data_IF_125339179038
#
_entry.id   IF_125339179038
#
_cell.length_a   1.000
_cell.length_b   1.000
_cell.length_c   1.000
_cell.angle_alpha   90.00
_cell.angle_beta   90.00
_cell.angle_gamma   90.00
#
_symmetry.space_group_name_H-M   'P 1'
#
loop_
_entity.id
_entity.type
_entity.pdbx_description
1 polymer ?
#
# COMPACT_ATOMS: atom_id res chain seq x y z
N UNK A 1 28.47 7.75 31.69
CA UNK A 1 28.17 6.00 31.06
C UNK A 1 27.23 6.55 30.14
N UNK A 2 27.59 6.61 29.22
CA UNK A 2 27.01 7.16 27.73
C UNK A 2 25.33 5.99 27.32
N UNK A 3 24.28 6.43 27.66
CA UNK A 3 23.47 5.29 26.79
C UNK A 3 23.47 6.05 25.23
N UNK A 4 23.54 4.99 24.45
CA UNK A 4 23.18 4.98 22.89
C UNK A 4 21.95 4.66 22.50
N UNK A 5 21.73 6.14 22.86
CA UNK A 5 19.91 6.39 22.05
C UNK A 5 19.77 6.25 20.56
N UNK A 6 18.62 5.56 20.88
CA UNK A 6 18.12 4.98 19.30
C UNK A 6 18.72 5.70 17.86
N UNK A 7 19.79 5.03 17.37
CA UNK A 7 19.52 6.05 16.12
C UNK A 7 18.47 4.85 14.86
N UNK A 8 17.32 6.07 14.94
CA UNK A 8 16.57 6.08 13.67
C UNK A 8 16.27 7.20 13.65
N UNK A 9 16.51 7.61 12.35
CA UNK A 9 16.56 8.79 11.76
C UNK A 9 16.86 9.95 11.99
N UNK A 10 17.93 10.96 11.28
CA UNK A 10 18.35 12.31 11.34
C UNK A 10 16.98 13.12 10.40
N UNK A 11 16.29 13.56 10.85
CA UNK A 11 15.18 14.47 10.26
C UNK A 11 15.97 16.04 9.99
N UNK A 12 15.72 16.24 8.55
CA UNK A 12 16.03 17.46 7.98
C UNK A 12 15.43 18.87 8.66
N UNK A 13 15.81 20.17 8.74
CA UNK A 13 14.73 20.95 9.67
C UNK A 13 13.57 22.00 8.56
N UNK A 14 12.63 21.68 9.34
CA UNK A 14 11.38 21.98 9.18
C UNK A 14 11.04 23.58 8.82
N UNK A 15 10.69 23.66 7.49
CA UNK A 15 9.94 25.39 6.98
C UNK A 15 8.48 25.42 8.54
N UNK A 16 8.22 26.73 8.37
CA UNK A 16 7.33 26.76 9.64
C UNK A 16 6.22 26.42 9.49
N UNK A 17 5.51 25.14 9.39
CA UNK A 17 3.96 24.99 9.92
C UNK A 17 3.28 25.72 10.00
N UNK A 18 1.49 25.29 10.11
CA UNK A 18 0.81 26.45 11.00
C UNK A 18 0.89 25.86 11.80
N UNK A 19 0.58 26.49 13.40
CA UNK A 19 0.74 26.09 14.57
C UNK A 19 0.52 25.12 15.15
N UNK A 20 1.78 23.94 15.47
CA UNK A 20 1.70 22.78 15.81
C UNK A 20 0.54 22.33 16.95
N UNK A 21 0.03 23.38 18.08
CA UNK A 21 -1.18 22.94 18.76
C UNK A 21 -2.82 22.58 17.73
N UNK A 22 -2.83 23.56 16.61
CA UNK A 22 -3.82 23.29 15.84
C UNK A 22 -4.06 21.88 15.08
N UNK A 23 -3.08 21.73 14.55
CA UNK A 23 -2.86 20.68 13.67
C UNK A 23 -2.46 18.93 14.96
N UNK A 24 -2.08 19.18 16.07
CA UNK A 24 -2.10 18.44 16.86
C UNK A 24 -3.39 17.73 16.93
N UNK A 25 -3.88 19.18 18.23
CA UNK A 25 -5.99 18.84 18.22
C UNK A 25 -6.51 18.47 17.45
N UNK A 26 -6.66 18.57 15.82
CA UNK A 26 -7.15 17.88 15.01
C UNK A 26 -6.90 16.61 14.58
N UNK A 27 -5.96 16.08 14.86
CA UNK A 27 -5.78 14.76 14.40
C UNK A 27 -5.63 13.76 15.89
N UNK A 28 -5.66 13.95 17.04
CA UNK A 28 -5.96 13.71 17.88
C UNK A 28 -8.01 13.96 17.88
N UNK A 29 -8.81 15.05 17.67
CA UNK A 29 -9.53 14.66 17.70
C UNK A 29 -10.50 13.59 16.51
N UNK A 30 -9.97 13.53 15.50
CA UNK A 30 -10.15 12.75 14.60
C UNK A 30 -10.28 10.95 14.55
N UNK A 31 -9.55 10.92 16.05
CA UNK A 31 -9.16 9.46 16.27
C UNK A 31 -10.34 8.96 17.50
N UNK A 32 -10.63 10.49 17.86
CA UNK A 32 -11.77 10.09 18.91
C UNK A 32 -13.15 10.18 18.18
N UNK A 33 -13.13 10.82 17.42
CA UNK A 33 -14.30 11.09 16.46
C UNK A 33 -14.85 9.52 15.57
N UNK A 34 -13.87 8.90 15.45
CA UNK A 34 -13.83 7.74 14.64
C UNK A 34 -13.77 6.37 15.68
N UNK A 35 -14.35 6.71 17.41
CA UNK A 35 -14.74 5.64 18.36
C UNK A 35 -15.94 6.09 18.95
N UNK A 36 -16.29 7.57 18.65
CA UNK A 36 -17.45 7.93 19.02
C UNK A 36 -18.43 7.36 19.10
N UNK A 37 -18.86 6.26 18.16
CA UNK A 37 -20.46 5.64 17.76
C UNK A 37 -20.18 4.40 18.14
N UNK A 38 -19.07 4.34 18.90
CA UNK A 38 -19.29 2.81 18.74
C UNK A 38 -19.16 2.34 20.80
N UNK A 39 -19.82 1.01 20.93
CA UNK A 39 -20.33 0.88 22.24
C UNK A 39 -18.57 0.43 23.24
N UNK A 40 -18.69 0.16 24.20
CA UNK A 40 -17.77 -0.09 25.19
C UNK A 40 -17.48 -1.56 24.30
N UNK A 41 -17.86 -2.39 24.43
CA UNK A 41 -18.15 -3.67 23.67
C UNK A 41 -17.06 -3.58 22.60
N UNK A 42 -17.32 -2.98 21.39
CA UNK A 42 -17.02 -2.93 20.12
C UNK A 42 -15.46 -2.48 20.31
N UNK A 43 -15.54 -1.48 21.13
CA UNK A 43 -14.27 -0.78 21.28
C UNK A 43 -12.82 -2.09 22.11
N UNK A 44 -13.35 -2.90 22.35
CA UNK A 44 -12.59 -4.04 23.18
C UNK A 44 -12.14 -5.35 22.58
N UNK A 45 -13.20 -5.65 21.39
CA UNK A 45 -12.77 -6.95 20.71
C UNK A 45 -11.99 -7.06 19.77
N UNK A 46 -11.05 -7.81 19.61
CA UNK A 46 -10.48 -8.51 18.62
C UNK A 46 -10.76 -9.36 17.84
N UNK A 47 -10.78 -9.23 16.76
CA UNK A 47 -11.38 -10.35 15.48
C UNK A 47 -10.49 -11.20 15.03
N UNK A 48 -9.00 -11.04 14.82
CA UNK A 48 -8.11 -11.81 14.85
C UNK A 48 -6.49 -10.95 15.10
N UNK A 49 -5.47 -11.80 14.83
CA UNK A 49 -4.79 -11.29 15.66
C UNK A 49 -3.46 -9.99 14.95
N UNK A 50 -4.49 -9.60 13.28
CA UNK A 50 -3.61 -9.05 12.87
C UNK A 50 -4.29 -7.31 13.63
N UNK A 51 -5.87 -7.46 13.99
CA UNK A 51 -6.06 -6.13 14.34
C UNK A 51 -6.21 -5.97 15.63
N UNK A 52 -6.16 -4.82 16.18
CA UNK A 52 -6.45 -4.56 17.61
C UNK A 52 -7.71 -3.44 17.76
N UNK A 53 -8.25 -3.75 19.59
CA UNK A 53 -8.80 -3.71 19.88
C UNK A 53 -9.31 -1.90 19.83
N UNK A 54 -10.36 -1.03 19.32
CA UNK A 54 -10.49 0.45 19.08
C UNK A 54 -9.86 1.08 19.97
N UNK A 55 -10.02 0.74 21.34
CA UNK A 55 -8.98 1.38 22.89
C UNK A 55 -7.53 1.25 22.94
N UNK A 56 -7.04 -0.08 22.01
CA UNK A 56 -5.93 0.00 22.46
C UNK A 56 -5.23 0.85 21.01
N UNK A 57 -5.83 1.03 20.10
CA UNK A 57 -5.08 1.93 19.11
C UNK A 57 -5.19 3.61 19.95
N UNK A 58 -6.63 3.69 20.72
CA UNK A 58 -6.55 5.75 21.28
C UNK A 58 -5.50 5.28 22.47
N UNK A 59 -5.02 4.42 23.09
CA UNK A 59 -4.08 4.39 24.05
C UNK A 59 -2.76 3.94 23.15
N UNK A 60 -2.51 3.01 22.24
CA UNK A 60 -0.96 3.61 21.69
C UNK A 60 -0.90 4.89 21.04
N UNK A 61 -1.41 5.42 20.32
CA UNK A 61 -1.23 6.66 20.35
C UNK A 61 -0.78 7.72 20.70
N UNK A 62 -1.58 7.82 21.86
CA UNK A 62 -1.39 8.61 23.09
C UNK A 62 -0.33 8.11 23.94
N UNK A 63 0.15 7.11 24.16
CA UNK A 63 1.66 6.23 24.75
C UNK A 63 2.62 6.30 23.44
N UNK A 64 2.92 6.52 22.44
CA UNK A 64 3.98 7.11 21.73
C UNK A 64 3.65 8.85 22.20
N UNK A 65 3.00 9.72 21.90
CA UNK A 65 3.44 10.72 22.88
C UNK A 65 4.19 10.87 23.96
N UNK A 66 3.43 10.14 25.28
CA UNK A 66 3.64 9.94 26.60
C UNK A 66 5.41 9.19 26.60
N UNK A 67 5.14 8.58 25.94
CA UNK A 67 6.95 7.61 25.69
C UNK A 67 8.19 8.82 25.19
N UNK A 68 7.84 8.97 23.87
CA UNK A 68 8.90 9.46 23.39
C UNK A 68 8.88 11.03 23.27
N UNK A 69 7.61 11.35 23.10
CA UNK A 69 7.69 13.31 23.44
C UNK A 69 7.92 13.65 24.68
N UNK A 70 6.72 13.54 25.62
CA UNK A 70 7.05 13.86 27.06
C UNK A 70 7.80 13.57 27.78
N UNK A 71 8.29 11.80 27.44
CA UNK A 71 9.49 11.74 28.59
C UNK A 71 10.75 12.18 27.85
N UNK A 72 10.90 13.01 27.36
CA UNK A 72 12.12 13.09 26.59
C UNK A 72 12.41 14.70 26.76
N UNK A 73 11.77 15.38 26.72
CA UNK A 73 11.52 16.96 27.42
C UNK A 73 10.84 17.71 28.42
N UNK A 74 10.47 16.30 29.02
CA UNK A 74 9.87 16.42 29.99
C UNK A 74 10.40 15.17 31.21
N UNK A 75 11.79 14.74 31.40
CA UNK A 75 11.97 13.80 32.15
C UNK A 75 11.53 13.32 33.29
N UNK A 76 11.67 14.43 33.97
CA UNK A 76 10.82 14.24 35.11
C UNK A 76 9.29 14.00 35.83
N UNK A 77 8.41 14.30 34.68
CA UNK A 77 7.04 14.71 34.69
C UNK A 77 6.87 12.79 34.91
N UNK A 78 5.80 12.09 35.77
CA UNK A 78 5.19 11.33 36.24
C UNK A 78 4.43 10.57 35.26
N UNK A 79 4.48 9.64 34.28
CA UNK A 79 3.82 8.80 34.02
C UNK A 79 1.85 9.31 34.14
N UNK A 80 1.36 8.73 33.67
CA UNK A 80 -0.24 8.40 33.48
C UNK A 80 -0.48 7.25 34.29
N UNK A 81 0.33 6.52 34.28
CA UNK A 81 0.03 4.86 35.15
C UNK A 81 0.98 4.11 34.04
N UNK A 82 2.39 3.58 35.38
CA UNK A 82 3.56 3.23 34.67
C UNK A 82 3.34 1.53 34.07
N UNK A 83 2.25 0.93 33.86
CA UNK A 83 2.26 -0.05 33.63
C UNK A 83 1.75 0.27 32.39
N UNK A 84 1.41 0.82 31.61
CA UNK A 84 0.87 1.51 30.26
C UNK A 84 1.56 1.84 29.07
N UNK A 85 3.12 1.53 29.86
CA UNK A 85 4.44 1.40 29.03
C UNK A 85 4.70 0.45 28.53
N UNK A 86 4.14 -0.93 29.05
CA UNK A 86 4.41 -2.10 28.82
C UNK A 86 3.00 -2.42 27.81
N UNK A 87 1.73 -2.39 28.32
CA UNK A 87 0.79 -2.69 27.73
C UNK A 87 0.66 -1.81 26.33
N UNK A 88 0.95 -1.02 26.16
CA UNK A 88 0.61 -0.15 24.57
C UNK A 88 2.17 -0.13 23.87
N UNK A 89 2.85 -0.72 24.20
CA UNK A 89 4.17 -1.00 23.55
C UNK A 89 3.49 -1.97 22.70
N UNK A 90 4.06 -0.92 21.08
CA UNK A 90 3.69 -2.19 20.17
C UNK A 90 4.48 -3.38 19.59
N UNK A 91 5.98 -3.13 19.34
CA UNK A 91 6.60 -3.65 19.11
C UNK A 91 8.48 -3.01 19.21
N UNK A 92 8.65 -1.75 20.03
CA UNK A 92 9.21 -1.31 20.49
C UNK A 92 10.37 -1.84 21.60
N UNK A 93 11.15 -2.96 21.03
CA UNK A 93 11.71 -3.86 21.43
C UNK A 93 13.19 -3.03 22.94
N UNK A 94 13.46 -2.02 21.97
CA UNK A 94 13.98 -1.07 22.96
C UNK A 94 13.41 -0.20 23.99
N UNK A 95 12.03 -0.17 24.12
CA UNK A 95 11.46 0.47 25.10
C UNK A 95 11.07 -0.63 26.69
N UNK A 96 10.84 -1.42 25.70
CA UNK A 96 11.01 -2.64 26.88
C UNK A 96 10.11 -3.87 26.72
N UNK A 97 9.54 -4.72 27.92
CA UNK A 97 8.71 -5.96 27.48
C UNK A 97 7.13 -4.86 26.91
N UNK A 98 6.17 -5.90 25.88
CA UNK A 98 4.93 -5.71 25.57
C UNK A 98 3.97 -6.73 26.21
N UNK A 99 3.00 -6.26 25.85
CA UNK A 99 1.70 -7.60 26.42
C UNK A 99 1.77 -7.91 24.74
N UNK A 100 1.48 -9.22 24.55
CA UNK A 100 1.38 -10.02 23.40
C UNK A 100 0.05 -9.48 22.17
N UNK A 101 0.43 -9.09 21.49
CA UNK A 101 -0.44 -8.69 20.01
C UNK A 101 -1.60 -9.39 19.86
N UNK A 102 -1.39 -10.85 19.98
CA UNK A 102 -2.26 -11.66 19.85
C UNK A 102 -3.97 -11.87 20.90
N UNK A 103 -3.29 -11.21 21.94
CA UNK A 103 -4.19 -11.45 23.27
C UNK A 103 -4.63 -9.70 23.64
N UNK A 104 -4.51 -9.09 22.84
CA UNK A 104 -4.62 -7.11 22.84
C UNK A 104 -6.36 -7.17 23.77
N UNK A 105 -7.31 -8.03 23.00
CA UNK A 105 -8.46 -8.05 22.70
C UNK A 105 -8.88 -8.63 24.89
N UNK A 106 -8.17 -9.58 25.22
CA UNK A 106 -8.47 -10.19 26.71
C UNK A 106 -7.83 -8.62 27.69
N UNK A 107 -7.31 -7.61 27.24
CA UNK A 107 -6.86 -6.75 28.48
C UNK A 107 -8.50 -5.86 28.32
N UNK A 108 -9.31 -6.31 29.58
CA UNK A 108 -10.43 -5.80 29.72
C UNK A 108 -10.34 -4.45 30.84
N UNK A 109 -9.36 -4.60 30.98
CA UNK A 109 -8.50 -3.14 31.55
C UNK A 109 -7.14 -2.27 31.12
N UNK A 110 -7.09 -1.25 30.79
CA UNK A 110 -8.00 -0.17 31.01
C UNK A 110 -9.43 0.04 30.32
N UNK A 111 -10.64 -0.03 31.22
CA UNK A 111 -11.99 0.44 29.84
C UNK A 111 -11.54 1.48 28.79
N UNK A 112 -12.26 1.87 28.07
CA UNK A 112 -12.72 2.73 27.47
C UNK A 112 -12.59 3.92 27.67
N UNK A 113 -13.41 4.31 29.30
CA UNK A 113 -13.10 5.70 29.69
C UNK A 113 -12.10 6.19 30.37
N UNK A 114 -11.42 5.31 30.82
CA UNK A 114 -9.90 5.29 31.50
C UNK A 114 -9.19 5.87 30.28
N UNK A 115 -9.02 5.18 28.99
CA UNK A 115 -8.19 5.63 27.74
C UNK A 115 -8.34 6.89 27.56
N UNK A 116 -9.68 7.30 27.10
CA UNK A 116 -10.23 8.67 26.99
C UNK A 116 -9.58 9.70 28.39
N UNK A 117 -9.49 9.39 29.74
CA UNK A 117 -8.58 9.79 30.46
C UNK A 117 -7.22 10.28 30.09
N UNK A 118 -6.57 9.03 29.45
CA UNK A 118 -5.37 8.98 29.47
C UNK A 118 -4.84 9.89 27.98
N UNK A 119 -5.91 9.80 27.07
CA UNK A 119 -5.74 10.79 26.06
C UNK A 119 -5.27 12.21 26.48
N UNK A 120 -6.90 12.54 26.76
CA UNK A 120 -6.81 13.67 27.61
C UNK A 120 -5.95 14.16 28.62
N UNK A 121 -5.26 13.49 29.25
CA UNK A 121 -3.88 14.26 30.23
C UNK A 121 -2.80 14.24 29.26
N UNK A 122 -2.06 13.39 28.33
CA UNK A 122 -1.34 13.69 27.33
C UNK A 122 -1.77 14.58 26.65
N UNK A 123 -2.58 14.72 26.07
CA UNK A 123 -3.09 15.51 25.33
C UNK A 123 -3.12 17.34 26.33
N UNK A 124 -2.95 17.34 27.33
CA UNK A 124 -2.85 18.92 28.01
C UNK A 124 -1.65 18.75 28.10
N UNK A 125 -0.50 17.65 28.95
CA UNK A 125 0.82 17.65 28.61
C UNK A 125 1.57 18.43 27.71
N UNK A 126 0.75 17.80 25.83
CA UNK A 126 1.39 18.48 24.75
C UNK A 126 1.23 19.55 24.20
N UNK A 127 -0.02 20.06 24.81
CA UNK A 127 -0.56 21.40 24.48
C UNK A 127 0.38 22.42 25.65
N UNK A 128 0.90 22.24 26.35
CA UNK A 128 1.77 22.81 27.59
C UNK A 128 3.21 22.70 26.24
N UNK A 129 3.91 21.74 25.99
CA UNK A 129 4.67 21.44 25.73
C UNK A 129 4.73 22.32 24.29
N UNK A 130 3.92 22.23 23.39
CA UNK A 130 4.08 22.99 21.96
C UNK A 130 3.71 24.21 22.49
N UNK A 131 2.89 25.11 23.29
CA UNK A 131 3.06 26.20 23.80
C UNK A 131 4.96 26.87 23.75
N UNK A 132 5.23 25.80 24.54
CA UNK A 132 6.75 26.27 24.49
C UNK A 132 7.77 25.88 23.30
N UNK A 133 7.87 25.08 22.98
CA UNK A 133 8.82 24.24 21.96
C UNK A 133 8.62 24.12 20.80
N UNK A 134 7.50 24.35 20.37
CA UNK A 134 6.99 24.15 18.68
C UNK A 134 7.83 25.58 18.01
N UNK A 135 8.03 25.58 17.13
CA UNK A 135 8.79 26.27 16.52
C UNK A 135 10.52 27.09 16.94
N UNK A 136 10.38 26.02 17.93
CA UNK A 136 11.68 26.50 18.90
C UNK A 136 12.79 25.56 18.87
N UNK A 137 12.24 24.61 19.09
CA UNK A 137 13.45 22.91 19.16
C UNK A 137 12.81 21.85 17.90
N UNK A 138 13.78 22.19 16.86
CA UNK A 138 13.77 21.32 15.62
C UNK A 138 13.30 19.53 15.89
N UNK A 139 14.24 19.03 17.39
CA UNK A 139 13.80 17.75 17.20
C UNK A 139 12.24 17.52 18.06
N UNK A 140 11.75 18.34 18.90
CA UNK A 140 10.55 18.32 19.43
C UNK A 140 9.69 18.46 18.18
N UNK A 141 10.01 19.52 17.15
CA UNK A 141 8.66 19.16 15.94
C UNK A 141 8.76 18.33 15.38
N UNK A 142 9.91 17.34 15.10
CA UNK A 142 10.36 16.40 14.28
C UNK A 142 9.64 15.03 15.06
N UNK A 143 9.83 15.09 16.03
CA UNK A 143 9.12 13.67 16.87
C UNK A 143 7.49 13.87 17.03
N UNK A 144 7.01 15.44 17.13
CA UNK A 144 5.62 15.98 17.12
C UNK A 144 4.92 15.48 15.75
N UNK A 145 5.26 15.98 14.66
CA UNK A 145 5.47 15.48 13.34
C UNK A 145 5.38 14.07 13.26
N UNK A 146 6.50 13.19 13.51
CA UNK A 146 6.53 11.63 13.43
C UNK A 146 5.17 11.19 14.05
N UNK A 147 4.72 11.55 15.65
CA UNK A 147 3.68 10.91 16.19
C UNK A 147 2.71 11.31 15.74
N UNK A 148 2.33 12.40 15.14
CA UNK A 148 0.97 12.87 14.37
C UNK A 148 0.96 11.93 12.68
N UNK A 149 1.70 11.63 12.11
CA UNK A 149 1.78 10.92 10.97
C UNK A 149 1.61 9.15 11.33
N UNK A 150 1.90 8.68 12.72
CA UNK A 150 1.63 7.37 13.54
C UNK A 150 0.84 7.63 13.59
N UNK A 151 -0.29 8.40 14.04
CA UNK A 151 -1.94 8.61 14.58
C UNK A 151 -2.13 8.23 13.91
N UNK A 152 -2.55 8.90 12.64
CA UNK A 152 -2.55 8.75 11.30
C UNK A 152 -2.82 7.30 10.34
N UNK A 153 -1.68 6.86 10.92
CA UNK A 153 -1.51 5.41 10.09
C UNK A 153 -2.75 5.00 11.00
N UNK A 154 -2.67 4.72 12.21
CA UNK A 154 -4.03 4.02 13.36
C UNK A 154 -5.22 4.46 13.27
N UNK A 155 -5.54 5.92 12.79
CA UNK A 155 -6.45 6.01 12.07
C UNK A 155 -7.49 5.17 11.47
N UNK A 156 -6.65 5.10 10.24
CA UNK A 156 -6.39 4.12 9.21
C UNK A 156 -6.99 2.70 9.94
N UNK A 157 -6.05 2.13 10.88
CA UNK A 157 -6.30 1.03 11.19
C UNK A 157 -7.45 0.60 11.74
N UNK A 158 -7.61 1.72 12.60
CA UNK A 158 -8.99 1.52 13.22
C UNK A 158 -10.41 1.32 12.92
N UNK A 159 -10.29 1.85 11.19
CA UNK A 159 -11.55 1.57 10.24
C UNK A 159 -11.37 0.18 9.88
N UNK A 160 -10.19 -0.30 9.44
CA UNK A 160 -10.15 -1.74 8.93
C UNK A 160 -10.11 -2.38 9.77
N UNK A 161 -10.13 -2.51 11.51
CA UNK A 161 -10.08 -3.81 12.13
C UNK A 161 -11.54 -3.72 13.00
N UNK A 162 -11.97 -2.77 12.97
CA UNK A 162 -13.58 -2.46 13.12
C UNK A 162 -14.25 -3.04 11.91
N UNK A 163 -14.39 -3.05 10.70
CA UNK A 163 -14.57 -3.49 9.26
C UNK A 163 -14.92 -5.03 9.91
N UNK A 164 -13.51 -6.04 9.65
CA UNK A 164 -13.79 -6.92 10.36
C UNK A 164 -13.95 -7.25 10.77
N UNK A 165 -14.08 -6.64 12.48
CA UNK A 165 -14.95 -7.10 13.56
C UNK A 165 -16.32 -6.93 13.53
N UNK A 166 -17.34 -5.85 12.73
CA UNK A 166 -18.55 -6.25 12.36
C UNK A 166 -19.08 -7.31 11.40
N UNK A 167 -17.57 -7.49 10.43
CA UNK A 167 -18.17 -8.42 9.18
C UNK A 167 -18.17 -9.81 9.88
N UNK A 168 -17.77 -9.78 11.04
CA UNK A 168 -17.53 -11.15 11.74
C UNK A 168 -19.08 -11.28 12.42
N UNK A 169 -19.92 -10.27 12.92
CA UNK A 169 -21.18 -10.52 13.91
C UNK A 169 -21.98 -11.04 12.87
N UNK A 170 -22.76 -11.84 13.30
CA UNK A 170 -23.57 -12.13 12.61
C UNK A 170 -25.12 -11.24 12.32
N UNK A 171 -25.02 -10.23 12.76
CA UNK A 171 -26.39 -9.08 12.73
C UNK A 171 -25.75 -8.25 11.70
N UNK A 172 -24.78 -8.36 11.25
CA UNK A 172 -24.02 -7.15 10.09
C UNK A 172 -24.05 -5.73 10.80
N UNK A 173 -23.52 -5.23 11.85
CA UNK A 173 -24.02 -4.44 12.35
C UNK A 173 -23.01 -3.32 11.46
N UNK A 174 -23.78 -1.33 10.76
CA UNK A 174 -23.06 -0.95 10.23
C UNK A 174 -22.58 -0.09 11.32
N UNK A 175 -21.13 0.45 10.93
CA UNK A 175 -20.46 1.74 11.41
C UNK A 175 -20.91 2.78 11.29
N UNK A 176 -21.42 3.39 10.21
CA UNK A 176 -22.17 4.41 9.94
C UNK A 176 -23.11 4.23 9.06
N UNK A 177 -24.03 5.36 8.84
CA UNK A 177 -25.52 5.23 8.31
C UNK A 177 -25.37 5.11 6.75
N UNK A 178 -26.23 3.89 6.16
CA UNK A 178 -25.94 3.99 4.50
C UNK A 178 -25.98 5.40 3.91
N UNK A 179 -25.11 5.36 3.68
CA UNK A 179 -24.30 6.69 2.78
C UNK A 179 -23.68 6.11 1.40
N UNK A 180 -24.28 6.05 0.44
CA UNK A 180 -23.66 5.60 -0.58
C UNK A 180 -24.18 6.92 -1.50
N UNK A 181 -23.34 7.81 -2.31
CA UNK A 181 -23.15 7.99 -3.11
C UNK A 181 -23.48 7.82 -4.16
N UNK A 182 -23.75 7.59 -5.28
CA UNK A 182 -23.59 7.43 -6.87
C UNK A 182 -22.54 7.08 -7.42
N UNK A 183 -21.49 6.60 -7.62
CA UNK A 183 -20.84 6.30 -8.49
C UNK A 183 -20.77 6.58 -10.07
N UNK A 184 -20.41 7.64 -10.60
CA UNK A 184 -20.53 8.19 -11.73
C UNK A 184 -20.22 6.80 -12.73
N UNK A 185 -21.50 6.54 -13.77
CA UNK A 185 -21.39 5.40 -14.78
C UNK A 185 -19.75 5.39 -15.70
N UNK A 186 -19.79 3.81 -15.17
CA UNK A 186 -18.17 3.20 -15.39
C UNK A 186 -17.52 3.86 -16.47
N UNK A 187 -16.28 4.32 -16.75
CA UNK A 187 -15.74 4.57 -18.35
C UNK A 187 -14.69 2.99 -18.29
N UNK A 188 -14.31 2.64 -19.73
CA UNK A 188 -13.58 1.46 -20.02
C UNK A 188 -12.28 1.66 -19.82
N UNK A 189 -11.20 0.84 -18.62
CA UNK A 189 -9.96 1.40 -18.45
C UNK A 189 -9.65 1.60 -19.64
N UNK A 190 -9.00 2.45 -19.79
CA UNK A 190 -7.77 3.48 -20.54
C UNK A 190 -6.20 3.10 -20.01
N UNK A 191 -5.69 3.23 -20.71
CA UNK A 191 -4.18 2.94 -21.05
C UNK A 191 -3.03 4.46 -21.08
N UNK A 192 -2.75 4.80 -20.21
CA UNK A 192 -1.26 5.47 -20.26
C UNK A 192 -0.16 4.90 -20.35
N UNK A 193 0.45 5.46 -21.35
CA UNK A 193 1.44 5.10 -21.81
C UNK A 193 2.79 6.02 -20.83
N UNK A 194 4.13 5.14 -20.74
CA UNK A 194 5.08 5.95 -20.16
C UNK A 194 6.32 5.18 -21.19
N UNK A 195 7.25 6.29 -21.77
CA UNK A 195 8.58 5.31 -22.07
C UNK A 195 9.05 5.00 -21.39
N UNK A 196 9.20 5.46 -20.25
CA UNK A 196 10.78 4.17 -19.20
C UNK A 196 11.40 5.19 -19.29
N UNK A 197 12.99 4.79 -18.99
CA UNK A 197 14.69 5.64 -18.68
C UNK A 197 15.02 5.48 -17.74
N UNK A 198 16.01 6.12 -17.55
CA UNK A 198 16.26 6.57 -15.93
C UNK A 198 15.68 7.33 -15.33
N UNK A 199 15.06 7.42 -14.22
CA UNK A 199 13.87 8.01 -13.87
C UNK A 199 14.28 8.23 -11.82
N UNK A 200 14.19 9.06 -11.49
CA UNK A 200 14.29 9.14 -9.93
C UNK A 200 13.12 8.89 -9.69
N UNK A 201 13.07 8.15 -8.19
CA UNK A 201 12.49 7.44 -7.25
C UNK A 201 12.59 7.47 -5.32
N UNK A 202 11.69 8.28 -4.56
CA UNK A 202 12.12 7.98 -3.28
C UNK A 202 11.37 10.02 -3.14
N UNK A 203 11.97 10.13 -2.00
CA UNK A 203 11.44 11.24 -1.24
C UNK A 203 13.16 12.12 -1.55
N UNK A 204 12.58 13.41 -1.89
CA UNK A 204 13.95 14.05 -2.04
C UNK A 204 13.19 15.77 -1.52
N UNK A 205 12.11 15.95 -0.92
CA UNK A 205 11.29 17.23 -0.36
C UNK A 205 12.26 17.45 1.18
N UNK A 206 11.87 18.81 1.26
CA UNK A 206 12.04 19.27 2.70
C UNK A 206 10.47 19.09 3.82
N UNK A 207 9.98 18.26 3.11
CA UNK A 207 8.05 17.98 4.02
C UNK A 207 8.83 16.64 4.34
N UNK A 208 7.55 16.32 5.34
CA UNK A 208 7.98 14.95 6.16
C UNK A 208 7.85 13.73 5.22
N UNK A 209 8.39 12.62 5.48
CA UNK A 209 8.46 11.15 5.00
C UNK A 209 9.15 10.26 5.81
N UNK A 210 8.51 8.97 5.55
CA UNK A 210 8.88 7.96 6.60
C UNK A 210 10.30 7.93 6.25
N UNK A 211 11.00 7.04 6.79
CA UNK A 211 12.69 6.48 6.69
C UNK A 211 12.69 5.24 5.26
N UNK A 212 11.94 4.65 5.16
CA UNK A 212 12.24 3.99 3.96
C UNK A 212 11.27 4.31 2.82
N UNK A 213 10.87 5.53 2.83
CA UNK A 213 10.99 6.43 1.20
C UNK A 213 12.22 7.15 0.87
N UNK A 214 13.40 7.09 1.72
CA UNK A 214 14.65 8.26 1.82
C UNK A 214 15.52 6.77 1.26
N UNK A 215 17.06 7.37 0.82
CA UNK A 215 17.39 8.38 0.05
C UNK A 215 16.34 8.40 -1.12
N UNK A 216 16.22 9.45 -2.24
CA UNK A 216 15.64 9.06 -3.44
C UNK A 216 17.15 8.93 -3.81
N UNK A 217 16.63 8.01 -5.41
CA UNK A 217 17.97 7.43 -6.22
C UNK A 217 17.34 7.01 -7.68
N UNK A 218 18.29 7.03 -8.36
CA UNK A 218 17.70 6.48 -9.95
C UNK A 218 17.38 4.81 -10.29
N UNK A 219 16.87 4.75 -10.52
CA UNK A 219 16.01 3.53 -11.28
C UNK A 219 15.88 3.05 -12.88
N UNK A 220 16.20 2.32 -13.72
CA UNK A 220 16.28 1.88 -14.68
C UNK A 220 14.72 1.30 -15.56
N UNK A 221 13.50 1.92 -16.08
CA UNK A 221 12.65 1.52 -16.12
C UNK A 221 12.54 1.35 -17.34
N UNK A 222 12.06 0.06 -18.06
CA UNK A 222 11.65 -0.52 -19.84
C UNK A 222 10.08 0.55 -20.16
N UNK A 223 9.93 1.00 -21.00
CA UNK A 223 8.95 1.05 -21.68
C UNK A 223 7.86 0.73 -20.98
N UNK A 224 6.23 1.16 -20.62
CA UNK A 224 4.85 0.14 -20.00
C UNK A 224 3.70 1.28 -20.41
N UNK A 225 3.12 0.15 -20.30
CA UNK A 225 1.80 1.21 -20.34
C UNK A 225 0.95 0.68 -18.46
N UNK A 226 0.02 1.48 -18.15
CA UNK A 226 -0.59 1.74 -16.66
C UNK A 226 -2.08 2.14 -17.00
N UNK A 227 -2.65 0.86 -16.65
CA UNK A 227 -3.86 1.52 -16.57
C UNK A 227 -4.04 2.87 -15.59
N UNK A 228 -6.00 3.65 -16.31
CA UNK A 228 -5.81 4.71 -15.82
C UNK A 228 -7.13 4.82 -14.44
N UNK A 229 -7.43 3.55 -13.96
CA UNK A 229 -8.02 2.83 -13.05
C UNK A 229 -7.78 2.02 -12.46
N UNK A 230 -8.39 1.68 -11.62
CA UNK A 230 -8.51 0.59 -10.43
C UNK A 230 -8.62 -0.67 -11.14
N UNK A 231 -8.92 -1.55 -11.09
CA UNK A 231 -9.93 -3.08 -11.53
C UNK A 231 -11.22 -2.60 -11.04
N UNK A 232 -11.98 -2.95 -11.94
CA UNK A 232 -13.58 -2.81 -10.70
C UNK A 232 -14.03 -4.12 -10.70
N UNK A 233 -15.31 -3.79 -9.52
CA UNK A 233 -15.98 -5.32 -8.77
C UNK A 233 -16.55 -5.88 -9.81
N UNK A 234 -17.00 -5.40 -11.08
CA UNK A 234 -17.93 -6.08 -12.06
C UNK A 234 -16.80 -6.69 -12.70
N UNK A 235 -15.56 -5.97 -13.44
CA UNK A 235 -14.60 -7.19 -13.62
C UNK A 235 -13.91 -7.75 -13.24
N UNK A 236 -13.39 -7.85 -11.60
CA UNK A 236 -13.59 -8.98 -11.05
C UNK A 236 -14.68 -10.27 -10.76
N UNK A 237 -15.78 -9.70 -10.99
CA UNK A 237 -16.96 -10.51 -11.03
C UNK A 237 -16.53 -11.33 -12.12
N UNK A 238 -16.16 -11.26 -13.32
CA UNK A 238 -16.06 -11.81 -14.57
C UNK A 238 -14.95 -12.85 -14.35
N UNK A 239 -13.45 -12.26 -13.40
CA UNK A 239 -12.87 -13.57 -13.03
C UNK A 239 -13.27 -14.77 -12.00
N UNK A 240 -14.20 -14.37 -11.40
CA UNK A 240 -14.49 -15.19 -10.83
C UNK A 240 -16.12 -15.99 -10.65
N UNK A 241 -16.70 -15.83 -12.30
CA UNK A 241 -17.05 -16.55 -12.99
C UNK A 241 -16.62 -16.94 -14.22
N UNK A 242 -15.62 -16.89 -14.72
CA UNK A 242 -14.44 -17.74 -15.64
C UNK A 242 -13.68 -18.60 -14.39
N UNK A 243 -14.14 -18.91 -13.89
CA UNK A 243 -13.14 -20.14 -12.31
C UNK A 243 -12.03 -19.49 -11.85
N UNK A 244 -12.02 -17.99 -12.08
CA UNK A 244 -10.77 -17.75 -11.50
C UNK A 244 -9.69 -18.39 -9.96
N UNK A 245 -10.97 -18.55 -9.39
CA UNK A 245 -10.47 -19.36 -7.92
C UNK A 245 -10.57 -20.93 -8.22
N UNK A 246 -10.64 -21.62 -9.34
CA UNK A 246 -11.31 -22.95 -9.36
C UNK A 246 -9.56 -23.10 -10.56
N UNK A 247 -9.03 -22.34 -10.93
CA UNK A 247 -7.71 -22.83 -12.00
C UNK A 247 -6.48 -22.43 -11.84
N UNK A 248 -5.85 -23.23 -11.08
CA UNK A 248 -3.97 -23.07 -10.21
C UNK A 248 -3.43 -22.44 -11.37
N UNK A 249 -3.39 -22.39 -12.69
CA UNK A 249 -2.30 -22.00 -13.63
C UNK A 249 -2.73 -20.24 -13.51
N UNK A 250 -3.23 -19.95 -13.02
CA UNK A 250 -3.92 -18.40 -12.76
C UNK A 250 -2.86 -17.87 -11.71
N UNK A 251 -2.36 -18.57 -10.56
CA UNK A 251 -1.88 -18.61 -9.47
C UNK A 251 -0.51 -18.52 -8.88
N UNK A 252 0.23 -18.07 -8.37
CA UNK A 252 1.42 -18.46 -7.94
C UNK A 252 1.25 -19.57 -7.29
N UNK A 253 2.29 -20.02 -6.89
CA UNK A 253 1.80 -21.95 -6.23
C UNK A 253 1.50 -21.49 -3.98
N UNK A 254 2.40 -20.49 -3.80
CA UNK A 254 2.15 -20.50 -2.72
C UNK A 254 0.74 -19.44 -2.37
N UNK A 255 0.04 -18.88 -3.41
CA UNK A 255 -1.12 -18.10 -3.30
C UNK A 255 -2.27 -19.46 -4.08
N UNK A 256 -1.86 -20.34 -4.73
CA UNK A 256 -3.24 -21.73 -4.77
C UNK A 256 -3.20 -22.28 -3.08
N UNK A 257 -1.91 -22.30 -2.88
CA UNK A 257 -1.82 -23.70 -1.69
C UNK A 257 -2.75 -22.90 -0.45
N UNK A 258 -2.49 -21.61 -0.01
CA UNK A 258 -3.24 -20.35 0.30
C UNK A 258 -5.02 -20.46 0.01
N UNK A 259 -5.11 -20.20 -0.95
CA UNK A 259 -6.74 -20.30 -1.71
C UNK A 259 -7.39 -21.32 -1.52
N UNK A 260 -6.83 -22.45 -1.72
CA UNK A 260 -7.11 -23.96 -1.42
C UNK A 260 -7.29 -23.95 0.56
N UNK A 261 -5.84 -24.11 0.92
CA UNK A 261 -6.50 -24.03 2.41
C UNK A 261 -7.14 -23.33 3.26
N UNK A 262 -7.64 -22.18 2.62
CA UNK A 262 -8.70 -21.06 3.70
C UNK A 262 -10.35 -20.81 2.60
N UNK A 263 -10.35 -21.76 1.69
CA UNK A 263 -11.16 -22.34 0.61
C UNK A 263 -11.53 -20.82 0.01
N UNK A 264 -10.95 -19.76 -0.39
CA UNK A 264 -11.29 -18.58 -1.32
C UNK A 264 -12.19 -18.70 -2.29
N UNK A 265 -12.87 -17.63 -2.20
CA UNK A 265 -14.11 -17.96 -3.70
C UNK A 265 -14.25 -16.85 -4.05
N UNK A 266 -13.94 -15.70 -3.31
CA UNK A 266 -14.43 -14.13 -3.70
C UNK A 266 -13.24 -13.59 -2.82
N UNK A 267 -13.05 -12.04 -2.82
CA UNK A 267 -12.70 -10.88 -2.17
C UNK A 267 -12.92 -10.95 -0.77
N UNK A 268 -12.36 -10.92 0.44
CA UNK A 268 -12.79 -10.69 1.65
C UNK A 268 -14.44 -9.86 1.73
N UNK A 269 -15.32 -10.05 2.35
CA UNK A 269 -16.48 -9.46 2.93
C UNK A 269 -17.64 -9.82 1.41
N UNK A 270 -16.74 -10.38 0.40
CA UNK A 270 -18.14 -11.03 -0.18
C UNK A 270 -18.94 -11.84 0.29
N UNK A 271 -20.34 -12.20 0.11
CA UNK A 271 -21.32 -12.91 0.36
C UNK A 271 -22.05 -12.91 -0.40
N UNK A 272 -22.34 -14.62 -0.31
CA UNK A 272 -23.45 -14.99 -1.90
C UNK A 272 -23.19 -15.82 -2.59
N UNK A 273 -23.13 -16.58 -3.86
CA UNK A 273 -22.79 -17.11 -4.99
C UNK A 273 -23.95 -16.81 -6.06
N UNK A 274 -22.87 -16.88 -7.47
CA UNK A 274 -23.33 -16.91 -8.53
C UNK A 274 -23.63 -15.09 -8.78
N UNK A 275 -24.91 -14.87 -9.11
CA UNK A 275 -24.85 -13.16 -9.51
C UNK A 275 -25.80 -12.69 -8.36
N UNK A 276 -25.94 -13.48 -7.06
CA UNK A 276 -26.48 -13.06 -5.39
C UNK A 276 -25.51 -12.21 -4.99
N UNK A 277 -24.59 -12.02 -5.29
CA UNK A 277 -23.34 -11.50 -4.31
C UNK A 277 -23.83 -10.00 -3.72
N UNK A 278 -22.93 -10.09 -2.26
CA UNK A 278 -23.80 -9.00 -1.36
C UNK A 278 -22.08 -8.61 -0.94
N UNK A 279 -21.65 -7.34 -0.67
CA UNK A 279 -20.46 -7.14 0.10
C UNK A 279 -20.34 -6.04 1.23
N UNK A 280 -19.95 -6.80 2.44
CA UNK A 280 -20.22 -6.02 3.48
C UNK A 280 -19.01 -4.66 3.64
N UNK A 281 -19.40 -3.36 4.00
CA UNK A 281 -19.12 -2.21 3.88
C UNK A 281 -19.14 -1.54 5.36
N UNK A 282 -18.63 -0.07 5.93
CA UNK A 282 -18.48 0.15 6.94
C UNK A 282 -20.01 0.66 7.07
N UNK A 283 -20.64 1.13 5.92
CA UNK A 283 -22.14 1.30 5.68
C UNK A 283 -23.45 -0.26 6.09
N UNK A 284 -22.46 -0.99 6.17
CA UNK A 284 -23.49 -2.28 6.56
C UNK A 284 -23.05 -3.47 5.29
N UNK A 285 -24.31 -3.99 5.01
CA UNK A 285 -24.42 -5.26 3.38
C UNK A 285 -25.03 -4.44 2.31
N UNK A 286 -24.27 -4.54 1.43
CA UNK A 286 -24.99 -3.76 -0.22
C UNK A 286 -24.78 -4.74 -1.42
N UNK A 287 -25.40 -5.11 -2.25
CA UNK A 287 -25.47 -5.61 -3.75
C UNK A 287 -23.33 -5.08 -4.02
N UNK A 288 -23.32 -5.64 -5.15
CA UNK A 288 -22.14 -5.31 -5.55
C UNK A 288 -22.31 -3.62 -6.29
N UNK A 289 -21.14 -2.97 -6.60
CA UNK A 289 -21.43 -1.80 -7.24
C UNK A 289 -20.19 -2.30 -8.61
N UNK A 290 -20.72 -2.38 -9.69
CA UNK A 290 -20.06 -2.71 -10.87
C UNK A 290 -18.86 -1.96 -11.43
N UNK A 291 -18.90 -0.97 -10.92
CA UNK A 291 -17.89 0.53 -11.29
C UNK A 291 -17.36 1.06 -9.96
N UNK A 292 -17.57 0.34 -8.82
CA UNK A 292 -16.61 0.45 -7.46
C UNK A 292 -15.30 -0.39 -7.91
N UNK A 293 -14.03 0.12 -7.08
CA UNK A 293 -12.76 -0.59 -7.57
C UNK A 293 -13.06 -1.66 -6.38
N UNK A 294 -12.90 -2.92 -7.20
CA UNK A 294 -12.76 -4.41 -5.72
C UNK A 294 -11.33 -3.85 -4.58
N UNK A 295 -11.86 -4.51 -3.45
CA UNK A 295 -10.97 -4.01 -2.44
C UNK A 295 -11.32 -5.17 -1.91
N UNK A 296 -10.21 -5.08 -0.63
CA UNK A 296 -9.90 -6.68 0.08
C UNK A 296 -9.71 -7.95 -0.68
N UNK A 297 -8.65 -7.87 -1.67
CA UNK A 297 -8.07 -8.93 -2.21
C UNK A 297 -7.00 -8.77 -2.10
N UNK A 298 -6.08 -9.75 -1.72
CA UNK A 298 -4.66 -10.25 -1.36
C UNK A 298 -3.61 -9.94 -2.29
N UNK A 299 -2.46 -10.11 -2.07
CA UNK A 299 -1.64 -9.94 -3.71
C UNK A 299 -1.82 -11.08 -4.40
N UNK A 300 -1.70 -12.22 -3.87
CA UNK A 300 -2.12 -13.47 -4.66
C UNK A 300 -3.56 -13.38 -5.49
N UNK A 301 -4.61 -12.91 -5.18
CA UNK A 301 -5.86 -12.36 -5.84
C UNK A 301 -5.10 -11.60 -6.64
N UNK A 302 -5.21 -10.34 -6.60
CA UNK A 302 -4.40 -9.29 -7.62
C UNK A 302 -3.53 -9.41 -8.37
N UNK A 303 -2.43 -11.03 -8.43
CA UNK A 303 -1.67 -11.06 -9.30
C UNK A 303 -2.47 -11.89 -10.22
N UNK A 304 -3.33 -13.21 -9.44
CA UNK A 304 -3.87 -13.78 -10.34
C UNK A 304 -5.05 -13.62 -11.47
N UNK A 305 -5.73 -12.64 -10.82
CA UNK A 305 -6.43 -11.65 -11.54
C UNK A 305 -5.33 -10.81 -13.29
N UNK A 306 -4.75 -10.61 -12.56
CA UNK A 306 -3.67 -9.21 -13.68
C UNK A 306 -3.29 -10.91 -14.16
N UNK A 307 -2.66 -11.96 -14.37
CA UNK A 307 -2.55 -12.90 -15.13
C UNK A 307 -3.46 -13.66 -15.97
N UNK A 308 -5.21 -13.94 -15.69
CA UNK A 308 -6.02 -13.98 -16.09
C UNK A 308 -6.19 -13.04 -17.69
N UNK A 309 -6.34 -11.68 -16.84
CA UNK A 309 -6.44 -10.51 -17.71
C UNK A 309 -5.42 -10.43 -18.83
N UNK A 310 -4.39 -11.28 -18.60
CA UNK A 310 -3.05 -11.44 -19.34
C UNK A 310 -2.48 -9.85 -19.37
N UNK A 311 -2.52 -9.30 -18.02
CA UNK A 311 -1.45 -8.02 -17.72
C UNK A 311 -0.41 -8.93 -16.49
N UNK A 312 -0.17 -7.89 -16.13
CA UNK A 312 0.51 -7.69 -14.35
C UNK A 312 0.39 -7.11 -13.73
N UNK A 313 0.98 -6.79 -12.47
CA UNK A 313 1.05 -5.90 -11.43
C UNK A 313 2.23 -4.92 -11.91
N UNK A 314 2.14 -3.78 -11.92
CA UNK A 314 3.12 -3.02 -11.29
C UNK A 314 4.08 -3.07 -10.63
N UNK A 315 5.22 -2.92 -10.95
CA UNK A 315 6.28 -2.50 -9.71
C UNK A 315 6.17 -1.30 -9.00
N UNK A 316 6.87 -0.83 -7.39
CA UNK A 316 6.51 0.08 -7.39
C UNK A 316 7.28 1.57 -7.87
N UNK A 317 8.70 1.43 -8.72
CA UNK A 317 9.03 2.33 -9.21
C UNK A 317 7.98 2.60 -10.33
N UNK A 318 7.20 1.65 -11.24
CA UNK A 318 6.48 2.34 -12.26
C UNK A 318 5.29 2.68 -11.92
N UNK A 319 4.61 2.31 -10.90
CA UNK A 319 3.07 3.05 -10.07
C UNK A 319 4.03 4.66 -9.45
N UNK A 320 4.91 4.68 -9.01
CA UNK A 320 5.23 6.38 -8.22
C UNK A 320 6.06 7.13 -9.86
N UNK A 321 6.29 6.28 -10.86
CA UNK A 321 6.78 7.31 -12.04
C UNK A 321 5.16 7.99 -12.53
N UNK A 322 4.29 7.31 -12.62
CA UNK A 322 2.92 7.32 -12.94
C UNK A 322 1.96 8.37 -11.78
N UNK A 323 2.61 8.30 -10.56
CA UNK A 323 1.62 9.23 -9.75
C UNK A 323 2.45 10.64 -9.65
N UNK A 324 4.02 10.33 -9.88
CA UNK A 324 4.23 12.07 -10.22
C UNK A 324 4.25 12.92 -11.45
N UNK A 325 3.73 12.05 -12.42
CA UNK A 325 3.34 12.29 -14.02
C UNK A 325 2.74 14.07 -13.47
N UNK A 326 3.21 14.58 -14.50
CA UNK A 326 2.60 16.15 -15.30
C UNK A 326 0.82 15.92 -15.41
N UNK A 327 0.06 16.22 -14.89
CA UNK A 327 -1.51 16.07 -15.03
C UNK A 327 -2.12 15.16 -14.03
N UNK A 328 -1.33 14.52 -13.20
CA UNK A 328 -1.68 13.91 -11.82
C UNK A 328 -1.84 15.48 -10.73
N UNK A 329 -2.59 16.39 -11.34
CA UNK A 329 -2.56 17.82 -10.84
C UNK A 329 -3.26 16.95 -8.96
N UNK A 330 -1.80 17.76 -7.90
CA UNK A 330 -1.89 18.03 -6.39
C UNK A 330 -3.32 18.24 -5.85
N UNK A 331 -4.03 19.00 -6.60
CA UNK A 331 -4.97 20.06 -6.62
C UNK A 331 -6.42 19.32 -6.64
N UNK A 332 -6.42 18.34 -7.67
CA UNK A 332 -7.57 17.29 -7.45
C UNK A 332 -7.86 16.76 -5.92
N UNK A 333 -9.04 16.78 -5.48
CA UNK A 333 -9.87 16.17 -4.33
C UNK A 333 -9.17 14.56 -4.75
N UNK A 334 -8.66 14.06 -3.16
CA UNK A 334 -8.35 12.46 -3.42
C UNK A 334 -9.50 12.26 -2.62
N UNK A 335 -10.31 11.17 -2.71
CA UNK A 335 -11.19 10.61 -1.24
C UNK A 335 -10.41 10.23 0.01
N UNK A 336 -9.89 11.26 0.61
CA UNK A 336 -8.95 10.97 2.43
C UNK A 336 -10.40 11.11 3.11
N UNK A 337 -9.87 10.48 4.44
CA UNK A 337 -10.74 10.07 5.38
C UNK A 337 -11.71 11.55 5.63
N UNK A 338 -11.04 12.68 5.38
CA UNK A 338 -12.10 13.55 5.90
C UNK A 338 -12.88 14.03 4.81
N UNK A 339 -12.83 13.68 3.58
CA UNK A 339 -14.18 13.32 2.55
C UNK A 339 -15.41 12.85 3.15
N UNK A 340 -15.41 12.17 4.36
CA UNK A 340 -16.72 10.77 5.22
C UNK A 340 -17.30 9.99 4.54
N UNK A 341 -15.69 9.75 3.27
CA UNK A 341 -16.07 8.26 2.30
C UNK A 341 -15.56 7.28 2.69
N UNK A 342 -15.76 6.49 3.34
CA UNK A 342 -15.22 5.64 3.99
C UNK A 342 -14.62 4.13 3.18
N UNK A 343 -15.49 3.82 1.99
CA UNK A 343 -15.02 2.84 0.81
C UNK A 343 -13.93 3.58 -0.40
N UNK A 344 -13.42 2.88 -0.80
CA UNK A 344 -12.66 3.56 -2.29
C UNK A 344 -13.54 4.18 -3.11
N UNK A 345 -13.05 4.87 -3.52
CA UNK A 345 -13.98 5.45 -5.51
C UNK A 345 -12.80 5.46 -6.43
N UNK A 346 -13.55 5.25 -7.35
CA UNK A 346 -12.90 5.99 -8.57
C UNK A 346 -12.36 7.61 -8.94
N UNK A 347 -11.12 7.62 -9.51
CA UNK A 347 -11.23 8.63 -9.60
C UNK A 347 -12.15 9.84 -10.58
N UNK A 348 -12.21 10.72 -9.78
CA UNK A 348 -13.08 11.41 -10.71
C UNK A 348 -12.45 11.93 -12.20
N UNK A 349 -13.52 11.75 -13.38
CA UNK A 349 -12.66 12.37 -14.57
C UNK A 349 -12.01 13.60 -14.76
N UNK A 350 -10.29 13.26 -14.73
CA UNK A 350 -9.66 15.00 -14.97
C UNK A 350 -10.30 15.14 -16.45
N UNK A 351 -10.21 16.30 -16.62
CA UNK A 351 -10.19 16.75 -17.98
C UNK A 351 -9.39 16.45 -18.66
N UNK A 352 -9.26 15.36 -19.38
CA UNK A 352 -8.38 15.85 -20.54
C UNK A 352 -8.17 16.82 -21.41
N UNK A 353 -7.35 17.73 -21.05
CA UNK A 353 -6.64 18.48 -22.62
C UNK A 353 -6.61 17.63 -23.41
N UNK A 354 -7.37 17.63 -24.28
CA UNK A 354 -6.76 17.28 -25.40
C UNK A 354 -5.50 17.52 -26.21
N UNK A 355 -4.44 16.83 -25.08
CA UNK A 355 -3.25 16.71 -25.69
C UNK A 355 -2.69 16.29 -26.73
N UNK A 356 -2.86 16.87 -28.17
CA UNK A 356 -2.41 16.90 -29.02
C UNK A 356 -1.98 15.05 -29.74
N UNK A 357 -3.39 14.72 -30.64
CA UNK A 357 -2.72 13.85 -31.46
C UNK A 357 -1.44 14.12 -32.17
N UNK A 358 -0.32 13.73 -31.94
CA UNK A 358 0.33 13.67 -32.81
C UNK A 358 0.87 12.58 -34.06
N UNK A 359 -0.03 13.36 -34.75
CA UNK A 359 0.14 13.03 -36.03
C UNK A 359 1.56 12.49 -36.63
N UNK A 360 1.68 11.42 -37.60
CA UNK A 360 3.03 10.88 -37.90
C UNK A 360 3.94 12.10 -38.67
N UNK A 361 5.23 11.94 -37.90
CA UNK A 361 6.61 12.45 -38.65
C UNK A 361 7.11 11.46 -38.00
N UNK A 362 7.57 10.58 -39.39
CA UNK A 362 8.97 10.06 -38.94
C UNK A 362 10.32 11.14 -38.75
N UNK A 363 10.66 11.21 -37.77
CA UNK A 363 12.23 11.87 -38.17
C UNK A 363 13.05 11.01 -38.12
N UNK A 364 13.58 10.54 -38.57
CA UNK A 364 15.52 9.72 -38.67
C UNK A 364 16.21 10.70 -38.59
N UNK A 365 17.02 10.91 -37.73
CA UNK A 365 18.60 11.38 -36.96
C UNK A 365 19.44 10.96 -37.36
N UNK A 366 19.84 11.38 -38.84
CA UNK A 366 21.25 10.72 -38.94
C UNK A 366 21.77 11.32 -38.45
N UNK A 367 22.97 10.96 -36.89
CA UNK A 367 24.29 11.91 -36.68
C UNK A 367 25.29 10.95 -37.16
N UNK A 368 26.01 11.89 -37.92
CA UNK A 368 26.99 11.38 -38.29
C UNK A 368 28.65 11.24 -37.13
N UNK A 369 28.78 9.74 -36.98
CA UNK A 369 29.64 9.67 -35.92
C UNK A 369 30.56 10.12 -36.55
N UNK A 370 31.82 11.10 -35.77
CA UNK A 370 32.69 12.17 -35.66
C UNK A 370 33.67 10.62 -34.81
N UNK A 371 34.93 10.93 -35.70
CA UNK A 371 36.01 9.69 -35.19
C UNK A 371 36.81 10.44 -34.10
N UNK A 372 36.58 9.39 -32.69
CA UNK A 372 37.82 9.55 -31.70
C UNK A 372 38.98 10.22 -32.20
N UNK A 373 39.33 10.79 -31.86
CA UNK A 373 41.35 10.90 -31.67
C UNK A 373 41.84 10.31 -30.37
N UNK A 374 42.55 9.08 -30.88
CA UNK A 374 43.51 8.57 -30.64
C UNK A 374 44.16 7.40 -30.77
N UNK A 375 43.34 6.32 -31.43
CA UNK A 375 43.24 5.50 -32.12
C UNK A 375 44.17 5.31 -33.46
N UNK A 376 45.55 5.12 -33.50
CA UNK A 376 46.25 4.60 -34.68
C UNK A 376 46.25 3.11 -34.30
N UNK A 377 45.61 2.51 -35.46
CA UNK A 377 45.62 1.26 -36.34
C UNK A 377 46.69 0.00 -36.36
N UNK A 378 47.60 -0.49 -35.90
CA UNK A 378 48.75 -1.22 -35.91
C UNK A 378 48.20 -2.28 -36.05
N UNK A 379 48.82 -3.52 -37.21
CA UNK A 379 48.63 -4.23 -38.31
C UNK A 379 48.83 -5.39 -37.61
N UNK A 380 47.76 -6.60 -37.70
CA UNK A 380 47.46 -8.31 -37.78
C UNK A 380 48.57 -8.50 -36.83
N UNK A 381 48.23 -9.39 -35.99
CA UNK A 381 48.24 -10.68 -36.02
C UNK A 381 47.12 -11.78 -34.78
N UNK A 382 47.18 -12.78 -35.22
CA UNK A 382 45.70 -13.52 -34.85
C UNK A 382 46.32 -14.39 -33.46
N UNK A 383 46.16 -14.59 -31.90
CA UNK A 383 46.12 -15.81 -31.65
C UNK A 383 44.69 -15.92 -30.76
N UNK A 384 44.05 -17.31 -31.03
CA UNK A 384 42.83 -17.70 -29.88
C UNK A 384 44.00 -18.34 -29.02
N UNK A 385 43.36 -18.21 -27.64
CA UNK A 385 43.48 -19.45 -27.01
C UNK A 385 42.22 -20.01 -25.84
N UNK A 386 41.85 -21.45 -25.80
CA UNK A 386 40.42 -21.05 -24.82
C UNK A 386 41.47 -21.79 -23.25
N UNK A 387 40.93 -21.67 -22.20
CA UNK A 387 40.77 -22.61 -21.29
C UNK A 387 40.20 -22.34 -19.65
N UNK A 388 38.75 -23.05 -19.35
CA UNK A 388 38.53 -23.40 -18.35
C UNK A 388 39.56 -22.99 -16.99
N UNK A 389 38.86 -22.85 -15.87
CA UNK A 389 39.73 -23.73 -14.48
C UNK A 389 38.00 -23.17 -13.15
N UNK A 390 38.05 -24.44 -12.93
CA UNK A 390 36.92 -25.24 -11.79
C UNK A 390 38.23 -25.36 -10.01
N UNK A 391 37.98 -24.57 -9.65
CA UNK A 391 38.23 -25.46 -7.65
C UNK A 391 37.20 -25.10 -7.11
N UNK A 392 36.76 -25.72 -5.76
CA UNK A 392 36.15 -26.09 -5.11
C UNK A 392 36.42 -25.24 -3.58
N UNK A 393 35.98 -25.83 -2.33
CA UNK A 393 35.72 -24.71 -1.28
C UNK A 393 36.64 -24.51 0.07
N UNK A 394 36.87 -23.59 0.93
CA UNK A 394 37.55 -23.80 1.89
C UNK A 394 37.07 -22.09 2.61
N UNK A 395 35.95 -22.57 3.81
CA UNK A 395 35.64 -22.09 4.93
C UNK A 395 36.08 -20.54 5.77
N UNK A 396 35.50 -20.12 5.67
CA UNK A 396 33.86 -20.49 6.66
C UNK A 396 33.04 -18.77 7.33
N UNK A 397 32.66 -18.24 6.47
CA UNK A 397 32.23 -17.08 7.65
C UNK A 397 30.52 -17.30 7.71
N UNK A 398 29.68 -17.51 9.14
CA UNK A 398 28.93 -18.19 9.40
C UNK A 398 28.12 -17.15 9.10
N UNK A 399 27.17 -16.92 7.71
CA UNK A 399 26.13 -16.10 7.71
C UNK A 399 25.08 -17.45 7.86
N UNK A 400 24.29 -16.56 9.25
CA UNK A 400 23.27 -17.75 9.85
C UNK A 400 22.46 -17.27 8.11
N UNK A 401 22.10 -18.12 8.00
CA UNK A 401 20.48 -18.44 6.39
C UNK A 401 19.68 -18.71 7.68
N UNK A 402 19.03 -17.70 7.91
CA UNK A 402 17.59 -17.96 8.42
C UNK A 402 17.07 -18.39 7.08
N UNK A 403 15.83 -19.59 8.55
CA UNK A 403 14.91 -20.54 7.49
C UNK A 403 13.80 -19.62 6.13
N UNK A 404 13.66 -20.21 5.32
CA UNK A 404 12.48 -19.27 4.87
C UNK A 404 10.71 -19.70 4.27
N UNK A 405 11.01 -20.83 5.62
CA UNK A 405 9.64 -21.51 6.25
C UNK A 405 8.64 -20.88 6.74
N UNK A 406 9.22 -19.32 7.09
CA UNK A 406 8.01 -18.25 7.50
C UNK A 406 7.82 -16.92 6.93
N UNK A 407 7.06 -16.75 5.79
CA UNK A 407 6.56 -15.70 5.48
C UNK A 407 5.41 -14.90 6.88
N UNK A 408 6.19 -13.66 6.98
CA UNK A 408 4.95 -12.86 7.36
C UNK A 408 4.40 -11.62 6.90
N UNK A 409 3.10 -11.65 6.24
CA UNK A 409 2.88 -10.48 5.28
C UNK A 409 2.99 -9.65 6.74
N UNK A 410 3.90 -8.32 6.05
CA UNK A 410 3.51 -7.24 7.07
C UNK A 410 2.71 -6.02 6.46
N UNK A 411 1.93 -5.32 6.55
CA UNK A 411 1.45 -4.01 6.62
C UNK A 411 1.46 -3.05 5.82
N UNK A 412 0.88 -3.24 4.62
CA UNK A 412 0.46 -2.32 3.78
C UNK A 412 -0.89 -1.44 4.46
N UNK A 413 -0.92 -0.28 4.60
CA UNK A 413 -1.37 0.73 4.73
C UNK A 413 -2.59 1.09 3.82
N UNK A 414 -3.88 0.09 3.80
CA UNK A 414 -5.36 0.56 2.61
C UNK A 414 -5.24 2.12 2.39
N UNK A 415 -4.51 2.87 2.37
CA UNK A 415 -5.09 4.66 1.84
C UNK A 415 -3.97 4.74 0.58
N UNK A 416 -3.71 3.83 -0.17
CA UNK A 416 -2.64 4.42 -1.34
C UNK A 416 -3.95 5.35 -1.98
N UNK A 417 -3.11 6.64 -2.40
CA UNK A 417 -4.15 7.23 -3.04
C UNK A 417 -4.97 7.11 -4.36
N UNK A 418 -6.15 7.07 -4.43
CA UNK A 418 -6.61 6.51 -5.59
C UNK A 418 -6.13 6.62 -6.75
N UNK A 419 -5.07 7.11 -7.07
CA UNK A 419 -4.50 7.12 -8.56
C UNK A 419 -2.98 6.72 -8.77
N UNK A 420 -3.01 5.97 -9.36
CA UNK A 420 -2.18 4.75 -10.16
C UNK A 420 -2.71 3.61 -10.31
N UNK A 421 -3.13 2.56 -11.31
CA UNK A 421 -3.77 1.58 -11.80
C UNK A 421 -2.93 0.13 -11.29
N UNK A 422 -3.26 -0.81 -11.38
CA UNK A 422 -3.12 -2.20 -10.53
C UNK A 422 -3.02 -3.03 -12.12
N UNK A 423 -2.39 -2.53 -13.16
CA UNK A 423 -2.20 -3.59 -14.56
C UNK A 423 -1.10 -2.71 -15.51
N UNK A 424 -0.34 -3.47 -15.55
CA UNK A 424 0.26 -3.57 -17.24
C UNK A 424 0.29 -3.95 -17.70
N UNK A 425 -0.38 -3.80 -19.67
CA UNK A 425 -0.18 -4.49 -19.98
C UNK A 425 1.41 -5.46 -20.68
N UNK A 426 1.03 -6.87 -20.60
CA UNK A 426 2.18 -7.16 -21.33
C UNK A 426 2.27 -7.40 -22.86
N UNK A 427 3.87 -7.06 -23.30
CA UNK A 427 4.48 -7.19 -24.27
C UNK A 427 3.99 -8.48 -24.94
N UNK A 428 3.62 -9.05 -26.14
CA UNK A 428 3.10 -10.02 -26.79
C UNK A 428 4.27 -10.90 -26.71
N UNK A 429 4.58 -12.17 -26.49
CA UNK A 429 6.08 -12.69 -26.68
C UNK A 429 6.44 -12.47 -28.11
N UNK A 430 7.76 -11.94 -28.70
CA UNK A 430 8.22 -11.60 -29.66
C UNK A 430 8.15 -13.54 -30.72
N UNK A 431 7.96 -13.29 -31.67
CA UNK A 431 7.88 -14.74 -32.36
C UNK A 431 9.78 -15.11 -32.66
N UNK A 432 9.61 -16.45 -31.67
CA UNK A 432 10.57 -17.16 -32.20
C UNK A 432 10.65 -17.58 -33.52
N UNK A 433 11.43 -16.91 -34.76
CA UNK A 433 11.71 -17.28 -35.66
C UNK A 433 12.56 -18.76 -35.53
N UNK A 434 11.33 -20.02 -35.56
CA UNK A 434 12.13 -21.40 -36.03
C UNK A 434 12.68 -21.24 -37.12
N UNK A 435 13.81 -20.86 -37.39
CA UNK A 435 14.90 -21.49 -38.14
C UNK A 435 14.86 -23.10 -38.25
N UNK A 436 14.33 -23.69 -39.32
CA UNK A 436 14.60 -25.27 -39.35
C UNK A 436 13.65 -26.47 -39.43
N UNK A 437 13.30 -26.31 -40.47
CA UNK A 437 12.32 -28.00 -41.48
C UNK A 437 12.11 -28.84 -40.53
N UNK A 438 10.42 -29.06 -40.43
CA UNK A 438 10.50 -30.71 -40.63
C UNK A 438 9.05 -30.27 -40.51
N UNK A 439 8.90 -30.60 -42.02
CA UNK A 439 6.94 -31.10 -42.53
C UNK A 439 6.47 -32.29 -42.05
N UNK A 440 5.27 -32.22 -41.55
CA UNK A 440 3.94 -33.09 -41.84
C UNK A 440 2.81 -33.12 -40.36
N UNK A 441 1.83 -32.99 -40.71
CA UNK A 441 0.56 -33.35 -40.10
C UNK A 441 0.83 -32.54 -38.70
N UNK A 442 -0.41 -31.50 -38.56
CA UNK A 442 -1.92 -31.97 -38.77
C UNK A 442 -2.59 -30.71 -39.16
N UNK A 443 -3.35 -30.86 -40.02
CA UNK A 443 -4.16 -29.51 -40.37
C UNK A 443 -5.77 -30.55 -40.04
N UNK A 444 -5.99 -30.01 -38.89
CA UNK A 444 -7.44 -29.44 -38.88
C UNK A 444 -8.31 -28.84 -37.73
N UNK A 445 -8.99 -28.14 -37.51
CA UNK A 445 -9.50 -27.22 -36.59
C UNK A 445 -9.40 -26.15 -35.69
N UNK A 446 -9.25 -25.10 -37.08
CA UNK A 446 -9.65 -23.47 -36.77
C UNK A 446 -10.36 -22.68 -38.24
N UNK A 447 -10.99 -23.30 -37.69
CA UNK A 447 -12.46 -22.35 -39.26
C UNK A 447 -14.14 -23.03 -38.71
N UNK A 448 -13.93 -22.16 -37.68
CA UNK A 448 -15.37 -21.83 -37.31
C UNK A 448 -15.49 -20.67 -35.85
N UNK A 449 -15.23 -19.60 -36.08
CA UNK A 449 -15.93 -18.57 -35.41
C UNK A 449 -16.05 -17.20 -35.83
N UNK A 450 -16.29 -17.37 -37.16
CA UNK A 450 -16.47 -15.84 -37.95
C UNK A 450 -17.80 -16.03 -38.79
N UNK A 451 -19.32 -16.06 -38.24
CA UNK A 451 -20.20 -15.62 -38.35
C UNK A 451 -21.51 -15.95 -37.52
N UNK A 452 -21.69 -14.71 -36.74
CA UNK A 452 -22.99 -14.82 -35.93
C UNK A 452 -22.89 -13.29 -35.28
N UNK A 453 -23.12 -12.36 -36.10
CA UNK A 453 -23.98 -11.40 -35.43
C UNK A 453 -24.19 -9.78 -36.78
N UNK A 454 -25.45 -10.58 -37.31
CA UNK A 454 -25.55 -9.58 -38.84
C UNK A 454 -26.81 -9.77 -39.27
N UNK A 455 -27.79 -9.54 -38.18
CA UNK A 455 -29.47 -9.39 -38.56
C UNK A 455 -30.19 -8.94 -37.35
#
# INVERSE_FOLDING_TARGET
MESSACLLTRPGPPEPAPHPTGRYARIRAQSAALAEPLSPEDCQAQSMPDCSPVKWHLAHTTWFFETFVIGRFEPGRRPFDPQYRMLFNSYYNAVGARHPRPQRGLLTRPSLHEVLRYRAHVDQAMETLCARLAGVDSDFDALVELGLNHEQQHQELILTDLKHLFSCNPLRPAYAPPGIPALPAGTPAGWTRYDGGIVGIGHAGEGFAFDNETPAHEVLLRPFHLADRPVTQGEYLAFIQDGGYRRPELWLSLGWDQACQQNWRAPLYWEGQKDEWRVFTLHGLHALEPHAPVTHVSYYEADAYARWARVRLPREAEWELAARAPGASADAPANLLESGHLDPRPAPRGRRRAGAVVRRRLGMDLQRVRCLPGLHASSRRRRRIQRQVHVQPIRAARRLVRDPARTHPRHLPQLLPARGALAILRHPPCPRRLKGRHVAHTKSFMLEFRSSFGS
#
